data_IF_104511617079
#
_entry.id   IF_104511617079
#
_cell.length_a   1.000
_cell.length_b   1.000
_cell.length_c   1.000
_cell.angle_alpha   90.00
_cell.angle_beta   90.00
_cell.angle_gamma   90.00
#
_symmetry.space_group_name_H-M   'P 1'
#
loop_
_entity.id
_entity.type
_entity.pdbx_description
1 polymer ?
#
# COMPACT_ATOMS: atom_id res chain seq x y z
N UNK A 1 -3.88 -13.31 1.06
CA UNK A 1 -2.89 -14.80 0.80
C UNK A 1 -2.65 -15.05 -0.75
N UNK A 2 -3.23 -13.82 -1.54
CA UNK A 2 -2.68 -13.73 -3.24
C UNK A 2 -1.39 -13.13 -3.07
N UNK A 3 -0.90 -13.23 -4.72
CA UNK A 3 0.75 -13.05 -4.91
C UNK A 3 0.54 -12.60 -6.52
N UNK A 4 0.99 -12.03 -6.94
CA UNK A 4 1.78 -11.29 -8.19
C UNK A 4 2.97 -11.51 -8.69
N UNK A 5 3.45 -12.16 -9.71
CA UNK A 5 4.58 -11.91 -10.15
C UNK A 5 4.95 -10.65 -10.44
N UNK A 6 5.89 -10.19 -10.19
CA UNK A 6 6.15 -8.22 -11.13
C UNK A 6 7.59 -8.34 -10.90
N UNK A 7 8.03 -7.68 -12.03
CA UNK A 7 9.73 -7.84 -11.84
C UNK A 7 10.44 -9.23 -12.23
N UNK A 8 10.00 -10.12 -12.22
CA UNK A 8 10.27 -11.53 -11.67
C UNK A 8 10.84 -12.13 -9.75
N UNK A 9 9.70 -10.71 -9.12
CA UNK A 9 9.46 -10.90 -7.92
C UNK A 9 7.87 -11.39 -7.22
N UNK A 10 8.06 -12.50 -6.67
CA UNK A 10 6.93 -12.85 -5.98
C UNK A 10 6.18 -11.88 -5.41
N UNK A 11 5.20 -10.96 -5.18
CA UNK A 11 4.83 -9.81 -4.90
C UNK A 11 3.44 -10.78 -3.73
N UNK A 12 3.27 -10.03 -2.31
CA UNK A 12 1.77 -10.28 -1.84
C UNK A 12 1.25 -8.93 -2.13
N UNK A 13 -0.38 -9.04 -2.11
CA UNK A 13 -0.94 -8.35 -2.73
C UNK A 13 -2.49 -8.40 -1.49
N UNK A 14 -2.01 -6.75 -0.82
CA UNK A 14 -2.99 -5.99 -0.50
C UNK A 14 -3.88 -5.81 -1.33
N UNK A 15 -5.85 -5.73 -0.10
CA UNK A 15 -6.88 -5.68 -1.26
C UNK A 15 -7.33 -4.05 0.12
N UNK A 16 -7.28 -2.42 -0.48
CA UNK A 16 -7.64 -1.45 0.59
C UNK A 16 -8.83 -0.77 -0.29
N UNK A 17 -9.37 -0.66 0.87
CA UNK A 17 -10.68 0.36 0.50
C UNK A 17 -10.78 1.80 1.03
N UNK A 18 -10.91 2.75 0.43
CA UNK A 18 -11.21 3.72 1.24
C UNK A 18 -12.55 4.13 1.10
N UNK A 19 -13.29 4.89 2.44
CA UNK A 19 -14.39 5.37 2.00
C UNK A 19 -14.40 6.75 2.39
N UNK A 20 -15.36 7.40 1.82
CA UNK A 20 -15.65 9.12 2.12
C UNK A 20 -17.34 9.24 2.55
N UNK A 21 -17.50 9.41 3.81
CA UNK A 21 -19.16 9.77 3.70
C UNK A 21 -19.95 8.53 4.04
N UNK A 22 -19.03 7.63 4.25
CA UNK A 22 -19.59 5.81 3.90
C UNK A 22 -19.66 5.06 2.41
N UNK A 23 -19.17 6.03 1.77
CA UNK A 23 -19.47 5.60 0.14
C UNK A 23 -17.55 5.22 -0.61
N UNK A 24 -17.75 4.03 -0.94
CA UNK A 24 -16.74 3.70 -1.72
C UNK A 24 -15.86 4.59 -2.82
N UNK A 25 -14.75 5.59 -1.91
CA UNK A 25 -13.91 6.44 -3.21
C UNK A 25 -12.88 6.04 -3.82
N UNK A 26 -12.16 4.57 -3.08
CA UNK A 26 -11.22 3.92 -4.07
C UNK A 26 -11.04 3.00 -3.43
N UNK A 27 -10.63 1.32 -4.28
CA UNK A 27 -10.57 0.25 -4.42
C UNK A 27 -8.85 -0.17 -4.96
N UNK A 28 -8.33 -0.58 -3.95
CA UNK A 28 -6.92 -0.76 -4.37
C UNK A 28 -5.98 -2.02 -4.64
N UNK A 29 -5.83 -2.58 -5.59
CA UNK A 29 -4.71 -3.79 -5.51
C UNK A 29 -3.28 -2.95 -5.14
N UNK A 30 -2.47 -3.30 -4.11
CA UNK A 30 -1.05 -2.71 -4.08
C UNK A 30 -0.39 -3.91 -4.05
N UNK A 31 0.96 -3.92 -4.62
CA UNK A 31 1.73 -5.28 -4.47
C UNK A 31 3.16 -5.15 -3.43
N UNK A 32 3.05 -5.74 -2.59
CA UNK A 32 4.82 -5.28 -1.70
C UNK A 32 5.57 -7.03 -1.91
N UNK A 33 6.81 -6.51 -1.77
CA UNK A 33 7.78 -7.86 -1.54
C UNK A 33 8.93 -7.45 -0.42
N UNK A 34 9.31 -8.70 0.31
CA UNK A 34 9.91 -8.13 1.00
C UNK A 34 11.44 -9.03 0.75
N UNK A 35 12.73 -8.10 1.00
CA UNK A 35 14.14 -8.50 0.87
C UNK A 35 14.32 -9.47 1.92
N UNK A 36 15.70 -10.49 1.93
CA UNK A 36 16.71 -10.58 2.66
C UNK A 36 16.90 -9.59 4.10
N UNK A 37 16.89 -8.40 3.35
CA UNK A 37 17.62 -7.60 4.67
C UNK A 37 16.48 -6.75 5.44
N UNK A 38 15.01 -7.49 5.10
CA UNK A 38 13.95 -7.13 5.40
C UNK A 38 13.21 -5.71 5.40
N UNK A 39 13.96 -5.23 3.93
CA UNK A 39 13.16 -4.13 3.49
C UNK A 39 11.85 -4.44 3.07
N UNK A 40 10.37 -4.13 3.09
CA UNK A 40 9.70 -4.13 2.44
C UNK A 40 9.69 -3.46 1.22
N UNK A 41 9.41 -3.72 -0.07
CA UNK A 41 9.14 -2.73 -1.34
C UNK A 41 7.94 -2.81 -1.49
N UNK A 42 7.19 -1.81 -2.31
CA UNK A 42 5.99 -1.36 -3.10
C UNK A 42 6.51 -1.34 -4.68
N UNK A 43 5.66 -2.57 -4.83
CA UNK A 43 6.30 -3.05 -6.40
C UNK A 43 5.41 -2.30 -7.69
N UNK A 44 4.53 -1.21 -6.96
CA UNK A 44 2.72 -0.90 -8.05
C UNK A 44 1.88 -1.20 -6.85
N UNK A 45 0.83 -0.49 -7.75
CA UNK A 45 -0.38 -0.65 -7.49
C UNK A 45 -1.39 -0.53 -8.79
N UNK A 46 -2.40 -0.81 -8.24
CA UNK A 46 -3.99 -0.63 -9.78
C UNK A 46 -4.89 0.22 -8.56
N UNK A 47 -5.15 1.04 -8.78
CA UNK A 47 -6.57 1.81 -7.74
C UNK A 47 -7.24 1.91 -8.65
N UNK A 48 -8.78 1.86 -8.38
CA UNK A 48 -9.70 2.42 -9.09
C UNK A 48 -10.99 3.51 -8.11
N UNK A 49 -10.44 4.57 -8.53
CA UNK A 49 -11.06 5.80 -8.08
C UNK A 49 -12.39 5.65 -8.61
N UNK A 50 -13.56 6.17 -7.91
CA UNK A 50 -14.57 6.37 -7.63
C UNK A 50 -15.20 7.49 -7.79
N UNK A 51 -16.32 8.17 -8.59
CA UNK A 51 -17.10 9.66 -7.73
C UNK A 51 -18.91 9.22 -8.13
N UNK A 52 -19.69 9.39 -6.96
CA UNK A 52 -20.86 8.97 -7.20
C UNK A 52 -21.02 7.55 -7.43
N UNK A 53 -20.20 6.53 -6.91
CA UNK A 53 -20.05 4.79 -7.46
C UNK A 53 -20.34 4.54 -8.63
N UNK A 54 -19.27 5.13 -9.62
CA UNK A 54 -18.67 5.84 -10.79
C UNK A 54 -17.69 5.28 -10.83
N UNK A 55 -17.06 4.25 -11.88
CA UNK A 55 -15.35 4.55 -12.42
C UNK A 55 -15.03 6.05 -12.79
N UNK A 56 -13.70 6.48 -12.55
CA UNK A 56 -13.78 7.21 -12.75
C UNK A 56 -12.14 7.23 -13.79
N UNK A 57 -11.12 6.75 -12.72
CA UNK A 57 -10.03 6.47 -13.48
C UNK A 57 -9.30 5.14 -12.74
N UNK A 58 -7.86 4.51 -13.06
CA UNK A 58 -7.50 4.16 -12.52
C UNK A 58 -5.99 4.32 -12.97
N UNK A 59 -5.10 4.81 -12.23
CA UNK A 59 -3.89 5.59 -12.40
C UNK A 59 -2.61 4.56 -11.63
N UNK A 60 -2.49 3.46 -12.72
CA UNK A 60 -1.64 1.78 -12.62
C UNK A 60 -0.50 2.66 -12.39
N UNK A 61 0.48 1.73 -11.40
CA UNK A 61 1.80 1.96 -12.11
C UNK A 61 2.18 0.87 -11.37
N UNK A 62 3.10 0.24 -12.19
CA UNK A 62 3.71 -1.30 -11.66
C UNK A 62 5.20 -1.44 -12.10
N UNK A 63 5.94 -1.83 -11.61
CA UNK A 63 7.71 -1.89 -12.06
C UNK A 63 8.31 -2.51 -13.20
N UNK A 64 8.65 -1.87 -13.80
CA UNK A 64 8.78 -2.24 -14.71
C UNK A 64 7.96 -2.25 -16.18
N UNK A 65 7.12 -1.10 -15.97
CA UNK A 65 6.03 -0.80 -17.01
C UNK A 65 6.33 0.53 -17.03
N UNK A 66 5.70 1.14 -18.15
CA UNK A 66 6.33 2.83 -18.04
C UNK A 66 7.16 4.17 -17.46
N UNK A 67 8.43 3.52 -17.36
CA UNK A 67 9.44 4.25 -16.34
C UNK A 67 9.27 3.82 -14.79
N UNK A 68 8.27 3.03 -14.53
CA UNK A 68 8.06 3.26 -13.44
C UNK A 68 8.76 2.00 -12.29
N UNK A 69 9.17 2.47 -11.33
CA UNK A 69 10.03 1.45 -10.40
C UNK A 69 9.85 1.41 -9.07
N UNK A 70 9.96 -0.15 -8.67
CA UNK A 70 9.68 -0.25 -7.16
C UNK A 70 10.63 0.62 -5.94
N UNK A 71 10.28 0.75 -4.97
CA UNK A 71 10.32 1.79 -4.01
C UNK A 71 10.16 0.89 -2.91
N UNK A 72 11.00 1.59 -1.54
CA UNK A 72 11.08 0.95 -0.20
C UNK A 72 9.74 1.22 0.55
N UNK A 73 8.66 0.83 0.54
CA UNK A 73 7.50 1.16 1.77
C UNK A 73 8.32 1.30 3.17
N UNK A 74 8.80 0.34 3.94
CA UNK A 74 9.51 0.41 5.26
C UNK A 74 10.60 -0.06 4.93
N UNK A 75 11.70 -0.08 6.01
CA UNK A 75 13.22 -0.30 5.47
C UNK A 75 12.97 -1.35 6.80
N UNK A 76 14.22 -2.70 6.64
CA UNK A 76 14.30 -3.32 7.63
C UNK A 76 14.63 -3.08 8.81
N UNK A 77 15.46 -1.94 8.86
CA UNK A 77 16.46 -1.33 9.72
C UNK A 77 16.36 0.28 10.08
N UNK A 78 15.00 0.55 10.17
CA UNK A 78 14.57 2.31 10.07
C UNK A 78 15.47 2.93 11.38
N UNK A 79 16.49 4.14 11.00
CA UNK A 79 16.88 4.96 11.87
C UNK A 79 16.37 5.86 11.83
N UNK A 80 16.67 6.82 12.89
CA UNK A 80 16.14 8.34 12.40
C UNK A 80 17.81 9.00 11.95
N UNK A 81 18.02 10.23 11.32
CA UNK A 81 18.64 10.67 10.32
C UNK A 81 18.98 9.84 9.44
N UNK A 82 18.19 9.37 8.69
CA UNK A 82 18.38 8.60 7.72
C UNK A 82 17.95 9.34 6.59
N UNK A 83 18.57 9.63 5.38
CA UNK A 83 17.78 10.73 3.86
C UNK A 83 16.64 9.74 3.48
N UNK A 84 15.63 10.67 3.36
CA UNK A 84 14.48 10.19 2.74
C UNK A 84 14.58 8.85 1.70
N UNK A 85 14.17 8.17 1.19
CA UNK A 85 13.62 6.91 0.16
C UNK A 85 12.47 7.51 -0.30
N UNK A 86 12.34 7.12 -2.09
CA UNK A 86 11.40 6.94 -2.82
C UNK A 86 10.96 5.54 -2.04
N UNK A 87 9.41 5.73 -1.72
CA UNK A 87 8.85 4.55 -1.83
C UNK A 87 8.18 4.30 -3.21
N UNK A 88 7.94 5.13 -4.19
CA UNK A 88 7.68 4.11 -5.35
C UNK A 88 8.27 5.35 -6.72
N UNK A 89 7.97 4.96 -7.92
CA UNK A 89 8.30 5.57 -8.63
C UNK A 89 7.41 5.64 -9.93
N UNK A 90 6.18 6.10 -10.06
CA UNK A 90 5.16 5.78 -11.04
C UNK A 90 5.37 7.23 -12.18
N UNK A 91 6.09 7.41 -12.81
CA UNK A 91 6.42 8.85 -13.63
C UNK A 91 5.17 9.56 -14.67
N UNK A 92 4.78 8.41 -15.43
CA UNK A 92 3.16 8.21 -15.93
C UNK A 92 1.94 8.56 -15.64
N UNK A 93 1.99 8.48 -14.08
CA UNK A 93 0.92 8.81 -13.31
C UNK A 93 1.28 9.47 -11.77
N UNK A 94 2.50 10.47 -12.20
CA UNK A 94 2.92 11.45 -11.10
C UNK A 94 3.21 11.41 -9.58
N UNK A 95 3.39 9.38 -9.71
CA UNK A 95 3.36 8.84 -8.50
C UNK A 95 5.31 9.22 -7.95
N UNK A 96 5.05 9.40 -6.83
CA UNK A 96 6.25 10.33 -6.50
C UNK A 96 6.97 10.66 -4.96
N UNK A 97 5.85 9.69 -4.43
CA UNK A 97 5.94 9.25 -2.64
C UNK A 97 7.39 8.84 -1.93
N UNK A 98 7.64 9.95 -1.29
CA UNK A 98 8.92 9.32 -0.57
C UNK A 98 8.85 9.38 1.08
N UNK A 99 9.21 8.28 1.67
CA UNK A 99 9.42 8.02 3.13
C UNK A 99 10.70 8.92 3.76
N UNK A 100 10.11 9.15 4.93
CA UNK A 100 11.36 9.73 5.48
C UNK A 100 11.24 9.04 7.43
N UNK A 101 12.53 8.96 7.88
CA UNK A 101 12.01 8.03 9.50
C UNK A 101 11.85 9.25 10.25
N UNK A 102 11.02 9.98 10.89
CA UNK A 102 10.38 11.20 11.85
C UNK A 102 10.49 10.69 13.06
N UNK A 103 9.85 9.78 13.64
CA UNK A 103 10.08 9.61 15.08
C UNK A 103 10.40 8.17 15.39
N UNK A 104 10.93 7.88 16.59
CA UNK A 104 10.95 5.62 16.93
C UNK A 104 10.57 6.10 18.19
N UNK A 105 9.88 4.97 18.93
CA UNK A 105 9.95 4.92 20.31
C UNK A 105 8.46 5.20 21.14
N UNK A 106 7.70 5.61 19.51
CA UNK A 106 6.34 6.56 20.01
C UNK A 106 5.34 5.70 21.16
N UNK A 107 4.79 6.37 22.05
CA UNK A 107 3.49 5.15 22.20
C UNK A 107 2.19 5.82 21.89
N UNK A 108 1.26 5.35 21.59
CA UNK A 108 -0.06 4.81 20.21
C UNK A 108 -1.14 4.74 20.79
N UNK A 109 -2.27 5.61 21.25
CA UNK A 109 -3.65 4.82 21.68
C UNK A 109 -4.34 5.10 20.38
N UNK A 110 -5.18 4.51 20.16
CA UNK A 110 -6.22 4.49 19.17
C UNK A 110 -7.07 3.84 19.53
N UNK A 111 -8.61 3.80 19.06
CA UNK A 111 -9.69 2.99 19.27
C UNK A 111 -9.54 1.39 19.45
N UNK A 112 -8.56 0.83 18.39
CA UNK A 112 -8.32 -0.49 18.51
C UNK A 112 -7.23 -1.12 19.76
N UNK A 113 -6.73 0.36 20.14
CA UNK A 113 -5.65 -0.46 21.70
C UNK A 113 -4.44 0.76 21.58
N UNK A 114 -3.60 1.01 22.46
CA UNK A 114 -2.60 1.03 22.97
C UNK A 114 -1.42 0.49 22.49
N UNK A 115 -0.83 1.07 21.76
CA UNK A 115 1.00 0.71 20.83
C UNK A 115 2.02 1.68 21.55
N UNK A 116 2.87 0.23 22.07
CA UNK A 116 4.07 0.84 22.19
C UNK A 116 5.23 0.71 20.77
N UNK A 117 6.50 1.33 21.15
CA UNK A 117 7.50 1.26 20.22
C UNK A 117 7.27 1.52 18.77
N UNK A 118 6.32 2.47 18.70
CA UNK A 118 5.65 2.69 17.47
C UNK A 118 6.86 3.68 16.28
N UNK A 119 6.69 3.23 15.13
CA UNK A 119 7.72 4.12 14.14
C UNK A 119 6.84 5.56 13.56
N UNK A 120 7.40 6.85 13.26
CA UNK A 120 6.58 7.25 12.44
C UNK A 120 7.45 7.50 11.06
N UNK A 121 6.78 7.18 10.38
CA UNK A 121 7.24 7.87 8.77
C UNK A 121 6.68 8.98 8.50
N UNK A 122 7.20 10.07 7.83
CA UNK A 122 7.02 11.44 7.71
C UNK A 122 6.88 11.04 6.02
N UNK A 123 5.92 10.74 5.06
CA UNK A 123 5.52 10.50 3.42
C UNK A 123 5.17 11.98 2.90
N UNK A 124 5.62 12.71 1.57
CA UNK A 124 5.64 13.38 1.52
C UNK A 124 5.88 12.97 -0.46
N UNK A 125 5.65 13.93 -0.92
CA UNK A 125 5.71 13.82 -2.99
C UNK A 125 6.13 15.31 -3.72
N UNK A 126 6.87 15.08 -4.78
CA UNK A 126 7.54 16.03 -5.49
C UNK A 126 6.45 17.30 -5.93
N UNK A 127 5.20 16.85 -6.20
CA UNK A 127 3.96 17.68 -6.10
C UNK A 127 3.75 18.30 -4.61
N UNK A 128 4.01 18.18 -3.87
CA UNK A 128 3.23 18.71 -2.27
C UNK A 128 4.14 18.66 -1.51
N UNK A 129 5.68 19.69 -1.66
CA UNK A 129 6.82 19.04 -0.84
C UNK A 129 6.48 20.12 0.61
N UNK A 130 5.45 20.77 0.55
CA UNK A 130 5.18 21.65 1.72
C UNK A 130 3.98 20.42 2.83
N UNK A 131 3.53 19.45 2.08
CA UNK A 131 2.61 18.68 2.81
C UNK A 131 3.35 17.19 3.50
N UNK A 132 3.06 16.84 4.38
CA UNK A 132 3.43 15.46 5.04
C UNK A 132 1.98 14.97 5.57
N UNK A 133 2.32 13.54 5.33
CA UNK A 133 1.16 12.46 6.10
C UNK A 133 2.10 12.24 7.11
N UNK A 134 2.12 11.70 7.96
CA UNK A 134 2.40 11.29 9.08
C UNK A 134 1.94 9.84 9.66
N UNK A 135 2.48 8.51 9.06
CA UNK A 135 2.08 6.89 9.40
C UNK A 135 2.83 6.65 10.79
N UNK A 136 2.17 6.11 11.43
CA UNK A 136 2.77 5.41 12.83
C UNK A 136 2.44 3.89 12.47
N UNK A 137 3.46 3.18 12.54
CA UNK A 137 3.37 2.00 12.25
C UNK A 137 3.91 1.07 13.77
N UNK A 138 2.94 -0.02 13.97
CA UNK A 138 3.17 -0.43 14.99
C UNK A 138 3.65 -1.94 15.32
N UNK A 139 5.03 -2.10 15.62
CA UNK A 139 4.63 -3.72 15.81
C UNK A 139 4.32 -5.23 15.60
N UNK A 140 3.98 -5.71 14.37
CA UNK A 140 3.41 -6.79 14.28
C UNK A 140 1.87 -6.39 14.06
N UNK A 141 1.91 -5.24 13.65
CA UNK A 141 -0.01 -4.79 13.26
C UNK A 141 -0.23 -3.95 12.41
N UNK A 142 1.13 -3.20 11.93
CA UNK A 142 1.07 -2.69 10.90
C UNK A 142 0.82 -0.90 11.01
N UNK A 143 -0.24 -0.07 9.93
CA UNK A 143 -0.59 1.44 10.37
C UNK A 143 -1.63 1.51 11.36
N UNK A 144 -1.27 2.29 12.40
CA UNK A 144 -2.19 2.83 13.30
C UNK A 144 -3.11 4.02 13.05
N UNK A 145 -1.80 4.67 12.83
CA UNK A 145 -3.06 6.26 13.18
C UNK A 145 -1.95 6.64 11.73
N UNK A 146 -2.63 7.97 11.21
CA UNK A 146 -2.47 8.79 10.16
C UNK A 146 -2.77 9.75 10.80
N UNK A 147 -1.75 11.06 10.46
CA UNK A 147 -1.44 12.42 10.74
C UNK A 147 -1.23 13.03 9.43
N UNK A 148 -1.07 14.40 9.97
CA UNK A 148 -0.46 15.79 9.27
C UNK A 148 0.36 16.35 9.66
N UNK A 149 1.25 17.45 9.00
CA UNK A 149 1.72 18.50 9.25
C UNK A 149 2.37 18.90 7.63
N UNK A 150 2.16 20.19 7.80
CA UNK A 150 2.98 21.11 7.20
C UNK A 150 2.25 21.84 6.40
N UNK A 151 2.34 23.47 5.42
CA UNK A 151 1.26 24.36 5.63
C UNK A 151 0.36 24.08 4.26
N UNK A 152 0.97 23.15 3.22
CA UNK A 152 1.06 22.77 2.02
C UNK A 152 -0.65 21.95 2.39
N UNK A 153 -0.22 21.11 3.33
CA UNK A 153 -1.38 19.85 3.93
C UNK A 153 -2.95 20.66 3.97
N UNK A 154 -3.54 20.00 2.38
CA UNK A 154 -5.38 20.42 2.41
C UNK A 154 -6.49 19.76 2.51
N UNK A 155 -5.97 17.95 2.83
CA UNK A 155 -7.03 17.38 3.31
C UNK A 155 -7.12 17.21 5.15
N UNK A 156 -5.59 17.42 5.51
CA UNK A 156 -5.54 17.06 7.30
C UNK A 156 -5.86 16.30 7.42
N UNK A 157 -5.58 14.57 6.66
CA UNK A 157 -5.90 13.69 7.13
C UNK A 157 -5.63 13.10 8.12
N UNK A 158 -6.75 12.62 9.17
CA UNK A 158 -6.69 11.68 9.92
C UNK A 158 -7.62 10.42 9.93
N UNK A 159 -6.74 9.11 10.12
CA UNK A 159 -7.15 8.21 10.22
C UNK A 159 -6.97 7.28 11.64
N UNK A 160 -7.39 6.72 12.86
CA UNK A 160 -7.28 5.65 13.55
C UNK A 160 -7.59 4.74 13.15
N UNK A 161 -6.21 3.07 13.84
CA UNK A 161 -6.89 2.21 13.82
C UNK A 161 -8.41 1.87 14.44
N UNK A 162 -9.23 1.30 14.29
CA UNK A 162 -10.33 0.65 15.01
C UNK A 162 -10.73 -0.73 15.13
N UNK A 163 -10.39 -1.73 13.96
CA UNK A 163 -10.29 -2.96 14.57
C UNK A 163 -9.32 -3.67 14.09
N UNK A 164 -8.86 -4.99 13.99
CA UNK A 164 -7.58 -6.13 13.04
C UNK A 164 -8.43 -6.95 13.63
N UNK A 165 -8.59 -7.38 12.57
CA UNK A 165 -9.70 -8.89 13.03
C UNK A 165 -8.85 -9.94 11.77
N UNK A 166 -8.24 -11.20 12.46
CA UNK A 166 -7.99 -12.39 11.49
C UNK A 166 -9.09 -13.18 11.01
N UNK A 167 -8.99 -13.10 9.67
CA UNK A 167 -10.23 -13.31 8.84
C UNK A 167 -10.22 -14.99 9.16
N UNK A 168 -11.58 -15.75 8.92
CA UNK A 168 -11.73 -17.19 8.79
C UNK A 168 -11.66 -17.14 7.05
N UNK A 169 -11.02 -18.81 7.08
CA UNK A 169 -11.00 -19.42 5.85
C UNK A 169 -12.60 -18.74 4.64
N UNK A 170 -13.22 -18.45 5.06
CA UNK A 170 -14.68 -17.96 4.14
C UNK A 170 -14.37 -17.11 4.21
N UNK A 171 -14.54 -15.73 5.01
CA UNK A 171 -14.04 -14.47 4.79
C UNK A 171 -13.07 -14.44 4.00
N UNK A 172 -12.22 -14.75 4.06
CA UNK A 172 -11.14 -14.93 3.09
C UNK A 172 -10.86 -15.32 1.77
N UNK A 173 -11.99 -16.09 1.51
CA UNK A 173 -12.31 -16.81 0.21
C UNK A 173 -13.10 -15.68 -0.52
N UNK A 174 -14.11 -14.69 0.46
CA UNK A 174 -14.63 -13.57 -0.21
C UNK A 174 -14.00 -12.48 -0.32
N UNK A 175 -13.08 -11.82 0.14
CA UNK A 175 -11.72 -11.54 -0.18
C UNK A 175 -10.68 -11.60 -1.22
N UNK A 176 -10.69 -12.92 -1.44
CA UNK A 176 -10.14 -13.16 -2.83
C UNK A 176 -10.68 -12.95 -4.11
N UNK A 177 -12.51 -13.48 -3.74
CA UNK A 177 -12.92 -13.09 -4.93
C UNK A 177 -13.40 -11.90 -5.47
N UNK A 178 -13.54 -10.81 -4.18
CA UNK A 178 -13.35 -9.65 -5.11
C UNK A 178 -12.06 -9.32 -5.25
N UNK A 179 -11.12 -9.08 -4.92
CA UNK A 179 -9.66 -9.16 -5.48
C UNK A 179 -9.07 -9.50 -7.25
N UNK A 180 -10.04 -10.95 -7.03
CA UNK A 180 -10.11 -11.72 -8.45
C UNK A 180 -10.85 -10.19 -9.19
N UNK A 181 -12.30 -10.16 -8.68
CA UNK A 181 -13.24 -9.21 -10.13
C UNK A 181 -12.17 -7.79 -10.27
N UNK A 182 -11.77 -7.17 -9.22
CA UNK A 182 -11.05 -6.31 -9.54
C UNK A 182 -9.96 -6.19 -10.29
N UNK A 183 -9.02 -7.43 -10.27
CA UNK A 183 -7.96 -7.71 -11.50
C UNK A 183 -8.76 -7.97 -12.59
N UNK A 184 -9.99 -9.08 -13.05
CA UNK A 184 -10.26 -8.88 -13.98
C UNK A 184 -10.77 -7.97 -15.11
N UNK A 185 -11.17 -6.21 -13.92
CA UNK A 185 -11.62 -5.05 -14.88
C UNK A 185 -10.23 -4.27 -14.69
N UNK A 186 -8.92 -4.29 -14.05
CA UNK A 186 -7.77 -4.46 -14.41
C UNK A 186 -7.09 -4.45 -15.78
N UNK A 187 -7.47 -5.76 -16.18
CA UNK A 187 -6.65 -6.29 -17.34
C UNK A 187 -7.81 -5.73 -18.38
N UNK A 188 -8.86 -4.98 -17.86
CA UNK A 188 -10.05 -4.36 -19.58
C UNK A 188 -8.93 -2.88 -19.44
N UNK A 189 -9.28 -2.09 -18.69
CA UNK A 189 -8.34 -0.78 -18.11
C UNK A 189 -7.29 -0.22 -18.27
N UNK A 190 -6.24 -1.06 -17.98
CA UNK A 190 -4.87 -0.50 -17.79
C UNK A 190 -4.21 -1.68 -18.45
N UNK A 191 -4.70 -1.36 -20.08
CA UNK A 191 -4.19 -2.32 -21.32
C UNK A 191 -2.35 -1.82 -21.50
N UNK A 192 -2.20 -0.87 -20.95
CA UNK A 192 -0.67 -0.79 -21.23
C UNK A 192 0.50 -1.20 -19.99
N UNK A 193 -0.18 -1.03 -18.74
CA UNK A 193 0.90 -1.58 -17.47
C UNK A 193 -0.05 -3.25 -16.96
N UNK A 194 -1.00 -2.84 -16.24
CA UNK A 194 -2.04 -4.07 -15.73
C UNK A 194 -1.69 -5.50 -16.75
N UNK A 195 -2.41 -5.13 -18.07
CA UNK A 195 -2.52 -5.79 -18.79
C UNK A 195 -1.47 -6.75 -19.12
N UNK A 196 0.08 -6.66 -19.02
CA UNK A 196 0.86 -6.77 -19.44
C UNK A 196 1.88 -7.90 -18.22
N UNK A 197 0.88 -7.77 -17.03
CA UNK A 197 1.42 -9.03 -15.86
C UNK A 197 0.95 -10.14 -15.81
N UNK A 198 1.60 -11.33 -15.00
CA UNK A 198 0.74 -12.52 -15.44
C UNK A 198 -0.28 -12.44 -13.91
N UNK A 199 -1.19 -13.40 -13.86
CA UNK A 199 -2.36 -13.28 -12.93
C UNK A 199 -2.19 -13.01 -11.64
N UNK A 200 -2.85 -12.91 -10.58
CA UNK A 200 -3.42 -13.06 -8.85
C UNK A 200 -2.79 -14.62 -9.17
N UNK A 201 -2.20 -14.95 -8.21
CA UNK A 201 -2.51 -16.59 -7.71
C UNK A 201 -2.43 -16.58 -6.37
N UNK A 202 -2.97 -17.35 -5.75
CA UNK A 202 -3.27 -18.00 -4.69
C UNK A 202 -1.83 -18.74 -4.01
N UNK A 203 -1.33 -18.19 -2.62
CA UNK A 203 -0.35 -18.95 -2.52
C UNK A 203 -0.42 -20.19 -2.18
N UNK A 204 0.48 -21.26 -2.35
CA UNK A 204 0.39 -22.71 -2.14
C UNK A 204 0.44 -22.30 -0.54
N UNK A 205 -0.58 -23.23 -0.28
CA UNK A 205 -0.99 -23.57 1.32
C UNK A 205 0.03 -24.66 1.62
N UNK A 206 0.73 -23.70 2.94
CA UNK A 206 1.81 -24.66 3.68
C UNK A 206 1.45 -25.76 4.04
N UNK A 207 2.39 -26.81 2.97
CA UNK A 207 2.04 -28.26 2.96
C UNK A 207 1.98 -28.84 1.24
N UNK A 208 2.31 -27.74 0.59
CA UNK A 208 2.52 -28.20 -1.18
C UNK A 208 4.17 -27.29 -0.95
N UNK A 209 5.17 -27.90 -0.32
CA UNK A 209 6.45 -27.96 -0.84
C UNK A 209 6.62 -28.64 -2.08
N UNK A 210 6.92 -27.79 -3.28
CA UNK A 210 7.35 -27.80 -4.67
C UNK A 210 8.37 -29.53 -4.59
N UNK A 211 7.95 -30.29 -4.90
CA UNK A 211 9.22 -31.49 -5.16
C UNK A 211 9.56 -31.33 -6.62
#
# INVERSE_FOLDING_TARGET
DMTKMIGGVPSLVTWDLDYSDGELVEAELAFFAQDNDGNVWRMGEYPEEYDEGKFLTAPTWIHGYEEARAGIMMQGKPQLATPSYAQGWGPAVDWTDRGQVDQMGVETKVPAGQYKDVLVIAETSAAEPDAQQLKYYAPGVGNVYVGWRGAGEKTKEILELTKVEQLDAKAMAVVRAEALKMEKHAYEVSKNVYAHTPPLEQMPSTGQAAK
#
